data_IF_657473645718
#
_entry.id   IF_657473645718
#
_cell.length_a   1.000
_cell.length_b   1.000
_cell.length_c   1.000
_cell.angle_alpha   90.00
_cell.angle_beta   90.00
_cell.angle_gamma   90.00
#
_symmetry.space_group_name_H-M   'P 1'
#
loop_
_entity.id
_entity.type
_entity.pdbx_description
1 polymer ?
#
# COMPACT_ATOMS: atom_id res chain seq x y z
N UNK A 1 -33.99 20.91 41.22
CA UNK A 1 -33.43 20.07 39.77
C UNK A 1 -33.96 18.70 39.77
N UNK A 2 -34.11 18.28 38.18
CA UNK A 2 -33.03 17.62 37.56
C UNK A 2 -32.66 16.33 37.82
N UNK A 3 -33.43 15.36 37.00
CA UNK A 3 -33.26 14.58 35.71
C UNK A 3 -33.77 13.50 35.94
N UNK A 4 -34.43 13.11 34.14
CA UNK A 4 -34.71 12.08 33.55
C UNK A 4 -35.84 10.84 34.16
N UNK A 5 -36.08 10.21 33.04
CA UNK A 5 -36.25 9.64 31.82
C UNK A 5 -37.14 9.36 30.79
N UNK A 6 -37.75 9.88 29.77
CA UNK A 6 -38.39 9.67 28.36
C UNK A 6 -38.50 8.42 27.79
N UNK A 7 -39.71 7.61 28.37
CA UNK A 7 -39.86 6.26 27.49
C UNK A 7 -40.83 6.90 26.30
N UNK A 8 -40.03 6.98 25.44
CA UNK A 8 -40.58 7.28 23.80
C UNK A 8 -40.34 6.23 22.86
N UNK A 9 -40.92 4.87 23.16
CA UNK A 9 -41.07 3.87 21.98
C UNK A 9 -41.56 4.85 20.30
N UNK A 10 -40.52 5.09 19.48
CA UNK A 10 -40.98 5.63 17.99
C UNK A 10 -40.20 4.51 17.27
N UNK A 11 -41.20 3.66 16.58
CA UNK A 11 -40.82 2.81 15.46
C UNK A 11 -41.26 3.85 14.64
N UNK A 12 -39.94 3.85 13.52
CA UNK A 12 -39.89 4.83 12.22
C UNK A 12 -39.49 3.94 11.23
N UNK A 13 -40.22 4.07 9.63
CA UNK A 13 -40.30 3.10 8.59
C UNK A 13 -39.49 3.40 7.48
N UNK A 14 -38.97 1.64 7.52
CA UNK A 14 -38.12 1.85 6.40
C UNK A 14 -38.70 2.33 5.14
N UNK A 15 -38.62 3.70 4.57
CA UNK A 15 -39.27 3.74 3.07
C UNK A 15 -38.49 3.61 2.28
N UNK A 16 -37.89 2.47 1.45
CA UNK A 16 -37.68 2.56 0.13
C UNK A 16 -37.98 2.92 -0.42
N UNK A 17 -37.45 4.47 -0.79
CA UNK A 17 -37.69 5.26 -2.13
C UNK A 17 -36.99 4.74 -3.43
N UNK A 18 -37.96 3.82 -3.87
CA UNK A 18 -38.53 3.68 -5.57
C UNK A 18 -38.72 4.19 -6.10
N UNK A 19 -38.16 4.94 -7.00
CA UNK A 19 -38.29 6.04 -8.29
C UNK A 19 -38.64 5.11 -9.11
N UNK A 20 -40.51 5.56 -9.28
CA UNK A 20 -41.07 4.44 -10.43
C UNK A 20 -41.33 5.46 -11.70
N UNK A 21 -40.26 5.04 -12.49
CA UNK A 21 -40.05 5.02 -13.71
C UNK A 21 -39.05 4.85 -14.60
N UNK A 22 -39.25 3.28 -14.99
CA UNK A 22 -38.25 2.47 -15.83
C UNK A 22 -39.03 1.60 -16.57
N UNK A 23 -40.14 1.47 -16.79
CA UNK A 23 -40.60 -0.05 -17.16
C UNK A 23 -40.21 0.54 -18.91
N UNK A 24 -39.52 -0.77 -19.81
CA UNK A 24 -39.35 -1.47 -20.74
C UNK A 24 -37.81 -1.21 -21.22
N UNK A 25 -36.68 -2.18 -21.31
CA UNK A 25 -36.92 -3.46 -22.26
C UNK A 25 -35.58 -4.18 -21.24
N UNK A 26 -35.79 -5.47 -20.84
CA UNK A 26 -34.80 -6.59 -20.48
C UNK A 26 -34.89 -7.31 -21.89
N UNK A 27 -34.00 -7.26 -22.44
CA UNK A 27 -33.08 -7.99 -23.63
C UNK A 27 -32.62 -8.71 -22.90
N UNK A 28 -32.75 -10.19 -22.64
CA UNK A 28 -32.11 -11.18 -21.73
C UNK A 28 -30.19 -11.43 -22.82
N UNK A 29 -30.09 -10.78 -23.82
CA UNK A 29 -29.09 -11.27 -24.36
C UNK A 29 -28.11 -10.18 -25.13
N UNK A 30 -28.13 -8.73 -24.18
CA UNK A 30 -26.83 -8.12 -23.95
C UNK A 30 -25.64 -8.60 -23.16
N UNK A 31 -24.87 -9.34 -23.91
CA UNK A 31 -23.30 -9.27 -23.53
C UNK A 31 -22.71 -7.97 -23.94
N UNK A 32 -22.52 -7.21 -22.32
CA UNK A 32 -22.17 -5.83 -22.58
C UNK A 32 -21.01 -6.37 -21.32
N UNK A 33 -19.52 -6.45 -21.61
CA UNK A 33 -18.00 -6.33 -21.10
C UNK A 33 -18.46 -5.01 -20.44
N UNK A 34 -17.92 -4.65 -19.18
CA UNK A 34 -17.65 -3.49 -18.52
C UNK A 34 -18.30 -2.81 -17.79
N UNK A 35 -18.79 -3.48 -16.55
CA UNK A 35 -19.06 -3.55 -15.36
C UNK A 35 -18.19 -3.86 -14.21
N UNK A 36 -16.88 -4.38 -14.65
CA UNK A 36 -15.63 -4.20 -13.86
C UNK A 36 -14.81 -2.15 -14.04
N UNK A 37 -16.21 -1.96 -12.97
CA UNK A 37 -15.70 -0.70 -12.49
C UNK A 37 -14.23 -0.43 -12.27
N UNK A 38 -13.57 0.35 -12.67
CA UNK A 38 -12.15 0.48 -12.15
C UNK A 38 -12.64 0.85 -10.70
N UNK A 39 -11.63 0.10 -10.35
CA UNK A 39 -11.31 0.18 -8.85
C UNK A 39 -10.27 1.16 -9.16
N UNK A 40 -10.43 2.40 -9.21
CA UNK A 40 -9.15 3.51 -9.24
C UNK A 40 -8.04 3.17 -9.01
N UNK A 41 -7.20 2.43 -9.98
CA UNK A 41 -6.32 1.88 -9.37
C UNK A 41 -5.16 3.06 -8.83
N UNK A 42 -4.53 3.03 -7.36
CA UNK A 42 -3.81 3.71 -6.42
C UNK A 42 -2.46 3.92 -7.49
N UNK A 43 -1.99 4.90 -8.36
CA UNK A 43 -1.10 5.42 -8.81
C UNK A 43 -0.02 5.25 -8.02
N UNK A 44 1.23 4.62 -8.13
CA UNK A 44 2.60 4.49 -7.66
C UNK A 44 3.31 6.10 -7.61
N UNK A 45 3.32 6.91 -6.35
CA UNK A 45 4.22 8.05 -6.73
C UNK A 45 5.96 7.49 -6.65
N UNK A 46 6.03 7.54 -7.94
CA UNK A 46 7.83 7.33 -8.00
C UNK A 46 8.95 8.32 -7.39
N UNK A 47 8.47 9.34 -7.48
CA UNK A 47 9.38 10.66 -6.76
C UNK A 47 9.68 9.93 -5.48
N UNK A 48 8.50 9.38 -4.66
CA UNK A 48 8.54 9.07 -2.97
C UNK A 48 9.47 7.79 -2.85
N UNK A 49 9.38 7.18 -3.66
CA UNK A 49 9.66 5.66 -3.95
C UNK A 49 11.15 5.79 -4.39
N UNK A 50 11.45 6.62 -5.17
CA UNK A 50 12.88 6.68 -5.37
C UNK A 50 13.34 7.72 -4.11
N UNK A 51 12.70 8.92 -3.29
CA UNK A 51 13.73 9.41 -1.69
C UNK A 51 13.43 8.22 -1.29
N UNK A 52 12.57 7.74 -0.95
CA UNK A 52 12.73 6.44 0.20
C UNK A 52 13.67 5.22 0.17
N UNK A 53 13.81 4.82 -0.95
CA UNK A 53 14.89 3.76 -1.30
C UNK A 53 16.68 4.29 -1.45
N UNK A 54 16.69 6.18 -1.30
CA UNK A 54 18.24 6.55 -1.26
C UNK A 54 18.99 5.91 -0.28
N UNK A 55 20.31 5.15 -0.84
CA UNK A 55 21.08 4.27 0.54
C UNK A 55 22.13 4.86 0.53
N UNK A 56 22.47 5.81 0.20
CA UNK A 56 24.30 6.68 0.55
C UNK A 56 24.59 7.02 1.30
N UNK A 57 23.32 7.34 1.90
CA UNK A 57 24.41 8.62 3.24
C UNK A 57 24.19 7.55 4.73
N UNK A 58 23.94 6.17 4.31
CA UNK A 58 23.61 5.39 5.94
C UNK A 58 25.30 4.87 6.05
N UNK A 59 25.76 5.08 7.79
CA UNK A 59 26.86 4.61 8.06
C UNK A 59 26.79 3.96 9.16
N UNK A 60 25.76 4.09 10.41
CA UNK A 60 25.20 3.14 11.22
C UNK A 60 24.18 2.20 10.95
N UNK A 61 24.27 1.51 12.25
CA UNK A 61 23.21 0.58 11.97
C UNK A 61 21.51 1.20 12.08
N UNK A 62 21.63 2.14 13.15
CA UNK A 62 20.83 2.82 13.39
C UNK A 62 20.19 3.59 11.94
N UNK A 63 21.24 4.18 11.04
CA UNK A 63 20.46 4.74 9.56
C UNK A 63 20.21 3.62 8.61
N UNK A 64 20.71 2.56 8.73
CA UNK A 64 20.10 1.47 8.34
C UNK A 64 18.74 0.77 8.34
N UNK A 65 18.75 0.79 9.98
CA UNK A 65 17.17 0.29 10.50
C UNK A 65 16.08 1.33 9.99
N UNK A 66 16.43 2.67 10.07
CA UNK A 66 15.14 3.75 10.08
C UNK A 66 15.78 3.62 8.23
N UNK A 67 16.23 4.00 7.39
CA UNK A 67 16.08 3.54 6.58
C UNK A 67 15.06 2.36 5.99
N UNK A 68 15.24 1.27 6.19
CA UNK A 68 14.61 0.05 5.74
C UNK A 68 12.90 -0.04 6.69
N UNK A 69 12.99 0.62 7.41
CA UNK A 69 11.95 1.16 8.48
C UNK A 69 11.07 1.98 7.17
N UNK A 70 11.54 2.65 7.07
CA UNK A 70 11.04 4.08 5.61
C UNK A 70 10.57 3.61 4.62
N UNK A 71 11.43 3.27 3.90
CA UNK A 71 11.35 2.36 2.45
C UNK A 71 10.11 1.38 2.11
N UNK A 72 10.08 0.73 3.67
CA UNK A 72 8.67 -0.21 3.93
C UNK A 72 7.89 0.45 3.80
N UNK A 73 7.19 1.57 4.19
CA UNK A 73 6.38 2.19 4.64
C UNK A 73 5.84 2.82 3.28
N UNK A 74 6.99 3.54 2.70
CA UNK A 74 6.77 4.22 1.98
C UNK A 74 5.78 3.42 0.59
N UNK A 75 6.81 2.11 0.59
CA UNK A 75 6.63 0.75 -0.53
C UNK A 75 4.66 1.05 -0.07
N UNK A 76 4.93 -0.13 0.87
CA UNK A 76 3.88 0.12 1.03
C UNK A 76 2.22 0.92 1.38
N UNK A 77 2.50 2.63 1.10
CA UNK A 77 1.58 3.91 0.94
C UNK A 77 1.55 3.54 -0.12
N UNK A 78 2.29 3.45 -1.24
CA UNK A 78 2.40 3.88 -2.54
C UNK A 78 2.27 2.60 -3.34
N UNK A 79 1.51 0.91 -2.72
CA UNK A 79 1.42 0.49 -3.42
C UNK A 79 -0.13 0.26 -4.33
N UNK A 80 -0.38 -0.37 -5.32
CA UNK A 80 -1.46 -0.32 -6.13
C UNK A 80 -2.39 -1.08 -5.02
N UNK A 81 -1.95 -2.13 -4.50
CA UNK A 81 -2.90 -3.49 -3.99
C UNK A 81 -3.66 -2.39 -2.39
N UNK A 82 -4.79 -2.31 -2.51
CA UNK A 82 -5.60 -1.52 -1.47
C UNK A 82 -4.90 -2.53 -0.40
N UNK A 83 -4.89 -3.81 -0.10
CA UNK A 83 -4.67 -4.35 1.08
C UNK A 83 -3.10 -3.74 1.61
N UNK A 84 -1.95 -4.17 1.07
CA UNK A 84 -1.11 -3.25 0.99
C UNK A 84 -0.97 -2.09 1.81
N UNK A 85 -2.13 -1.39 1.24
CA UNK A 85 -1.90 0.25 1.40
C UNK A 85 -2.28 0.20 2.93
N UNK A 86 -3.58 -0.28 3.28
CA UNK A 86 -3.99 -0.12 5.12
C UNK A 86 -3.19 -0.98 5.86
N UNK A 87 -1.83 -1.40 5.49
CA UNK A 87 -0.63 -1.88 6.53
C UNK A 87 0.25 -1.10 6.79
N UNK A 88 0.39 0.06 5.90
CA UNK A 88 0.87 1.03 6.19
C UNK A 88 1.18 1.70 7.27
N UNK A 89 0.00 2.10 7.86
CA UNK A 89 -0.18 2.48 9.52
C UNK A 89 0.39 1.45 10.45
N UNK A 90 -0.19 0.75 9.78
CA UNK A 90 0.30 -1.01 11.19
C UNK A 90 1.95 -1.04 11.02
N UNK A 91 2.30 -1.23 10.00
CA UNK A 91 3.84 -0.76 9.81
C UNK A 91 4.61 0.07 10.84
N UNK A 92 4.00 1.22 10.27
CA UNK A 92 4.46 2.84 11.61
C UNK A 92 4.41 2.39 12.91
N UNK A 93 3.43 1.94 13.42
CA UNK A 93 3.52 1.23 14.52
C UNK A 93 4.27 -0.09 14.93
N UNK A 94 4.20 -1.06 13.77
CA UNK A 94 5.06 -2.27 14.76
C UNK A 94 6.04 -2.25 13.24
N UNK A 95 7.27 -1.75 13.36
CA UNK A 95 8.27 -1.79 12.12
C UNK A 95 8.73 -3.38 11.88
N UNK A 96 8.17 -4.50 12.42
CA UNK A 96 8.84 -5.30 11.70
C UNK A 96 7.30 -6.22 10.86
N UNK A 97 6.30 -5.49 10.93
CA UNK A 97 5.03 -5.78 9.97
C UNK A 97 5.52 -5.09 8.58
N UNK A 98 6.55 -3.94 8.36
CA UNK A 98 7.38 -3.18 7.38
C UNK A 98 8.03 -4.58 6.65
N UNK A 99 8.64 -4.85 7.63
CA UNK A 99 9.63 -6.06 7.12
C UNK A 99 9.37 -7.34 6.26
N UNK A 100 8.24 -7.72 6.91
CA UNK A 100 7.63 -8.76 6.29
C UNK A 100 7.02 -8.30 5.00
N UNK A 101 6.48 -7.59 4.79
CA UNK A 101 5.72 -7.17 3.77
C UNK A 101 6.50 -6.22 2.92
N UNK A 102 7.73 -6.44 3.26
CA UNK A 102 8.83 -5.09 2.37
C UNK A 102 8.51 -6.20 0.59
N UNK A 103 8.88 -7.40 0.39
CA UNK A 103 8.84 -7.81 -0.77
C UNK A 103 7.79 -7.88 -1.42
N UNK A 104 6.91 -7.97 -1.02
CA UNK A 104 4.87 -8.28 -1.70
C UNK A 104 5.10 -6.27 -1.86
N UNK A 105 5.20 -5.21 -0.92
CA UNK A 105 5.04 -4.01 -1.08
C UNK A 105 6.32 -3.64 -2.22
N UNK A 106 7.35 -4.20 -2.45
CA UNK A 106 8.08 -3.30 -3.72
C UNK A 106 7.86 -4.49 -4.99
N UNK A 107 7.46 -5.47 -5.21
CA UNK A 107 7.15 -5.66 -5.99
C UNK A 107 5.53 -5.69 -6.47
N UNK A 108 4.94 -5.07 -5.89
CA UNK A 108 3.31 -4.19 -6.03
C UNK A 108 3.78 -2.78 -7.12
N UNK A 109 5.11 -2.31 -6.22
CA UNK A 109 4.93 -0.94 -6.62
C UNK A 109 5.99 -1.44 -8.24
N UNK A 110 6.92 -2.25 -8.20
CA UNK A 110 7.89 -2.41 -9.00
C UNK A 110 7.46 -1.92 -10.56
N UNK A 111 6.64 -2.75 -10.95
CA UNK A 111 5.42 -3.43 -11.94
C UNK A 111 5.25 -1.73 -13.16
N UNK A 112 5.18 -0.07 -11.92
CA UNK A 112 4.23 0.59 -12.11
C UNK A 112 5.63 1.77 -12.20
N UNK A 113 6.60 1.29 -11.74
CA UNK A 113 7.82 2.57 -11.79
C UNK A 113 7.89 2.88 -12.88
N UNK A 114 8.04 3.64 -13.71
CA UNK A 114 9.52 3.99 -14.91
C UNK A 114 10.77 3.55 -14.70
N UNK A 115 11.47 3.21 -15.95
CA UNK A 115 12.68 2.56 -15.92
C UNK A 115 13.59 3.29 -15.58
N UNK A 116 13.98 4.79 -15.25
CA UNK A 116 14.20 5.69 -14.46
C UNK A 116 14.62 5.32 -13.09
N UNK A 117 13.44 5.55 -12.55
CA UNK A 117 13.05 5.30 -11.11
C UNK A 117 13.70 3.86 -10.96
N UNK A 118 12.92 2.87 -11.63
CA UNK A 118 14.10 1.19 -11.37
C UNK A 118 15.34 1.28 -11.85
N UNK A 119 15.91 1.62 -12.70
CA UNK A 119 17.27 1.79 -12.55
C UNK A 119 18.16 2.37 -11.31
N UNK A 120 17.30 3.71 -10.33
CA UNK A 120 18.04 4.26 -9.11
C UNK A 120 17.45 3.01 -8.23
N UNK A 121 16.25 2.92 -8.20
CA UNK A 121 15.98 1.52 -6.98
C UNK A 121 17.05 0.69 -6.97
N UNK A 122 18.01 -0.10 -8.08
CA UNK A 122 18.64 -1.08 -8.08
C UNK A 122 19.82 -0.75 -8.02
N UNK A 123 20.11 0.47 -7.89
CA UNK A 123 21.67 1.42 -7.90
C UNK A 123 21.62 1.32 -6.30
N UNK A 124 20.50 1.55 -5.75
CA UNK A 124 20.47 1.90 -4.21
C UNK A 124 20.57 0.43 -3.56
N UNK A 125 19.82 -0.52 -4.09
CA UNK A 125 19.86 -1.70 -3.08
C UNK A 125 21.46 -2.27 -3.87
N UNK A 126 22.31 -2.24 -4.69
CA UNK A 126 23.20 -2.16 -5.13
C UNK A 126 24.46 -1.82 -3.84
N UNK A 127 24.19 -0.23 -3.51
CA UNK A 127 24.52 0.33 -2.55
C UNK A 127 24.64 -0.39 -1.07
N UNK A 128 23.37 -0.89 -1.05
CA UNK A 128 23.20 -1.47 0.18
C UNK A 128 24.10 -2.71 0.49
N UNK A 129 23.71 -3.64 -0.44
CA UNK A 129 25.00 -4.93 -0.40
C UNK A 129 26.16 -4.53 -0.40
N UNK A 130 26.74 -3.56 -0.89
CA UNK A 130 28.08 -3.70 -0.90
C UNK A 130 28.37 -2.56 0.78
N UNK A 131 27.79 -2.64 1.14
CA UNK A 131 27.66 -1.48 2.31
C UNK A 131 28.54 -2.59 3.44
N UNK A 132 29.60 -2.39 3.77
CA UNK A 132 30.15 -3.27 5.64
C UNK A 132 29.63 -2.93 6.08
N UNK A 133 28.31 -1.98 6.67
CA UNK A 133 28.15 -1.60 7.63
C UNK A 133 26.45 -2.10 8.05
N UNK A 134 26.01 -2.73 6.89
CA UNK A 134 24.66 -3.04 7.04
C UNK A 134 24.39 -4.49 7.71
N UNK A 135 23.29 -4.27 8.40
CA UNK A 135 23.13 -5.09 9.45
C UNK A 135 22.56 -6.32 9.14
N UNK A 136 22.80 -7.48 9.44
CA UNK A 136 22.48 -9.04 8.99
C UNK A 136 21.16 -9.00 8.34
N UNK A 137 19.97 -8.26 9.14
CA UNK A 137 18.94 -8.40 9.19
C UNK A 137 18.16 -7.70 8.04
N UNK A 138 18.98 -6.48 7.77
CA UNK A 138 18.23 -6.24 6.13
C UNK A 138 18.84 -6.97 5.45
N UNK A 139 20.02 -6.94 5.40
CA UNK A 139 20.69 -7.84 4.18
C UNK A 139 19.92 -9.27 3.89
N UNK A 140 19.18 -9.84 4.81
CA UNK A 140 18.38 -10.72 4.95
C UNK A 140 17.10 -10.79 4.28
N UNK A 141 16.71 -9.78 4.77
CA UNK A 141 15.29 -8.89 4.14
C UNK A 141 15.61 -8.36 2.89
N UNK A 142 16.41 -8.03 1.85
CA UNK A 142 16.83 -7.94 0.67
C UNK A 142 17.66 -8.88 -0.12
N UNK A 143 17.92 -10.47 0.67
CA UNK A 143 18.01 -11.07 -0.39
C UNK A 143 16.91 -11.78 -0.41
N UNK A 144 15.80 -11.86 0.44
CA UNK A 144 14.36 -12.49 0.79
C UNK A 144 14.02 -11.59 -0.34
N UNK A 145 13.76 -10.47 -0.77
CA UNK A 145 13.28 -9.86 -2.27
C UNK A 145 14.06 -10.25 -3.64
N UNK A 146 15.41 -10.57 -3.33
CA UNK A 146 15.94 -11.03 -4.32
C UNK A 146 15.24 -12.21 -4.81
N UNK A 147 15.26 -13.05 -3.73
CA UNK A 147 14.64 -14.62 -3.95
C UNK A 147 13.09 -14.32 -4.71
N UNK A 148 12.17 -13.10 -4.12
CA UNK A 148 10.82 -13.54 -4.35
C UNK A 148 10.64 -12.92 -5.89
N UNK A 149 11.35 -12.07 -6.50
CA UNK A 149 11.68 -11.56 -7.51
C UNK A 149 11.71 -12.23 -8.94
#
# INVERSE_FOLDING_TARGET
GSTAAQRLSRRLPVEVMSDPLNDVEYDPYSEGSDLHRDIRSHQVNDGRLRTAGEASQRSTKEDWAEWMRHFSIELLRESPSPALRTCARLAQLQPFVGRELFAAGFVSCWAQLNETSQRQLVRSLETAFSSPNIPPEILATLLNLAEFM
#
